data_IF_707556269015
#
_entry.id   IF_707556269015
#
_cell.length_a   1.000
_cell.length_b   1.000
_cell.length_c   1.000
_cell.angle_alpha   90.00
_cell.angle_beta   90.00
_cell.angle_gamma   90.00
#
_symmetry.space_group_name_H-M   'P 1'
#
loop_
_entity.id
_entity.type
_entity.pdbx_description
1 polymer ?
#
# COMPACT_ATOMS: atom_id res chain seq x y z
N UNK A 1 0.40 6.72 -36.22
CA UNK A 1 -0.47 6.71 -34.86
C UNK A 1 -0.32 5.44 -34.37
N UNK A 2 0.28 5.85 -32.81
CA UNK A 2 0.67 4.80 -31.98
C UNK A 2 -0.58 4.92 -30.94
N UNK A 3 -1.06 3.34 -30.70
CA UNK A 3 -2.38 3.34 -30.06
C UNK A 3 -1.82 3.23 -28.85
N UNK A 4 -2.95 3.77 -27.64
CA UNK A 4 -2.50 3.49 -26.07
C UNK A 4 -1.83 2.27 -25.82
N UNK A 5 -2.52 1.34 -26.37
CA UNK A 5 -1.55 0.04 -25.69
C UNK A 5 -0.26 -0.13 -25.74
N UNK A 6 0.37 0.05 -27.39
CA UNK A 6 0.98 0.22 -28.12
C UNK A 6 2.29 0.72 -27.16
N UNK A 7 1.81 2.03 -26.73
CA UNK A 7 2.08 2.82 -25.91
C UNK A 7 2.99 2.14 -24.92
N UNK A 8 2.13 1.89 -24.36
CA UNK A 8 2.23 1.06 -22.80
C UNK A 8 3.17 0.20 -22.66
N UNK A 9 3.31 -0.50 -24.10
CA UNK A 9 4.42 -1.85 -23.83
C UNK A 9 5.40 -1.37 -24.01
N UNK A 10 5.30 -0.02 -24.54
CA UNK A 10 6.77 -0.03 -25.23
C UNK A 10 7.51 0.88 -23.85
N UNK A 11 6.56 1.47 -23.21
CA UNK A 11 7.24 1.96 -21.72
C UNK A 11 6.85 0.89 -20.07
N UNK A 12 6.75 -0.40 -20.87
CA UNK A 12 6.95 -1.78 -19.79
C UNK A 12 5.95 -1.57 -19.08
N UNK A 13 4.71 -0.99 -18.94
CA UNK A 13 3.79 -0.94 -17.99
C UNK A 13 3.35 -2.21 -17.55
N UNK A 14 3.40 -2.80 -16.19
CA UNK A 14 2.68 -3.97 -15.55
C UNK A 14 1.47 -3.90 -14.69
N UNK A 15 0.82 -4.88 -14.63
CA UNK A 15 -0.72 -4.83 -13.84
C UNK A 15 0.00 -5.82 -12.95
N UNK A 16 -0.37 -5.06 -12.10
CA UNK A 16 0.19 -6.14 -10.73
C UNK A 16 -0.79 -6.85 -9.92
N UNK A 17 -1.24 -7.98 -9.31
CA UNK A 17 -1.97 -8.44 -8.58
C UNK A 17 -1.61 -9.76 -8.09
N UNK A 18 -2.26 -9.85 -6.65
CA UNK A 18 -1.36 -10.83 -5.83
C UNK A 18 -2.43 -11.05 -4.69
N UNK A 19 -2.79 -12.33 -4.43
CA UNK A 19 -3.64 -13.06 -3.15
C UNK A 19 -3.14 -12.50 -1.94
N UNK A 20 -1.87 -12.21 -1.67
CA UNK A 20 -1.46 -11.94 -0.40
C UNK A 20 -1.63 -10.35 0.31
N UNK A 21 -2.04 -9.91 -0.57
CA UNK A 21 -3.02 -8.38 0.05
C UNK A 21 -4.97 -8.18 -0.47
N UNK A 22 -5.18 -7.15 -0.26
CA UNK A 22 -6.85 -7.44 -0.59
C UNK A 22 -6.94 -6.81 -2.22
N UNK A 23 -7.87 -7.40 -2.30
CA UNK A 23 -8.17 -7.40 -3.76
C UNK A 23 -8.75 -6.07 -4.24
N UNK A 24 -8.65 -5.58 -5.41
CA UNK A 24 -9.47 -4.65 -5.74
C UNK A 24 -11.03 -4.46 -5.67
N UNK A 25 -11.56 -3.28 -5.15
CA UNK A 25 -13.15 -3.74 -4.87
C UNK A 25 -13.60 -2.50 -6.02
N UNK A 26 -13.16 -2.51 -6.59
CA UNK A 26 -13.60 -1.31 -7.64
C UNK A 26 -12.63 -1.08 -8.90
N UNK A 27 -12.74 -0.15 -10.13
CA UNK A 27 -12.45 -0.27 -11.15
C UNK A 27 -10.98 0.49 -10.85
N UNK A 28 -9.68 -0.49 -10.58
CA UNK A 28 -8.53 -0.15 -9.96
C UNK A 28 -7.58 -1.31 -9.87
N UNK A 29 -6.24 -1.16 -9.75
CA UNK A 29 -5.83 -2.32 -10.23
C UNK A 29 -4.60 -2.05 -8.38
N UNK A 30 -4.13 -3.20 -7.96
CA UNK A 30 -3.11 -3.07 -6.80
C UNK A 30 -2.51 -2.77 -6.61
N UNK A 31 -1.35 -2.65 -8.15
CA UNK A 31 -0.49 -1.91 -7.95
C UNK A 31 0.12 -1.55 -9.68
N UNK A 32 1.13 -0.68 -10.00
CA UNK A 32 1.45 -0.62 -11.44
C UNK A 32 2.79 -0.40 -11.68
N UNK A 33 3.65 -1.55 -12.33
CA UNK A 33 5.06 -1.05 -12.62
C UNK A 33 5.53 -0.61 -13.55
N UNK A 34 6.11 0.44 -13.62
CA UNK A 34 6.09 0.83 -14.78
C UNK A 34 8.48 2.02 -14.52
N UNK A 35 8.93 1.53 -15.26
CA UNK A 35 10.21 1.52 -15.59
C UNK A 35 10.94 1.64 -14.16
N UNK A 36 11.02 0.28 -14.12
CA UNK A 36 11.60 -0.29 -12.58
C UNK A 36 10.85 0.63 -11.44
N UNK A 37 9.32 1.29 -11.43
CA UNK A 37 9.09 1.92 -10.34
C UNK A 37 7.89 1.05 -10.44
N UNK A 38 7.26 0.45 -9.11
CA UNK A 38 6.47 0.35 -8.68
C UNK A 38 5.62 1.42 -7.76
N UNK A 39 4.23 1.39 -8.17
CA UNK A 39 3.47 2.72 -7.72
C UNK A 39 1.74 1.43 -6.55
N UNK A 40 1.96 1.60 -6.02
CA UNK A 40 0.63 0.89 -5.11
C UNK A 40 -0.83 1.69 -5.50
N UNK A 41 -1.44 1.01 -5.05
CA UNK A 41 -2.85 1.62 -4.47
C UNK A 41 -2.91 1.66 -3.13
N UNK A 42 -3.88 2.63 -2.18
CA UNK A 42 -3.79 2.58 -1.55
C UNK A 42 -4.43 1.41 -0.85
N UNK A 43 -4.08 0.45 0.52
CA UNK A 43 -3.78 -1.03 0.75
C UNK A 43 -4.84 -0.46 2.39
N UNK A 44 -5.73 -1.31 2.63
CA UNK A 44 -6.81 -1.13 3.71
C UNK A 44 -5.84 -2.62 4.65
N UNK A 45 -6.60 -2.24 5.90
CA UNK A 45 -6.50 -3.77 7.03
C UNK A 45 -7.12 -4.85 6.58
N UNK A 46 -7.44 -4.84 5.38
CA UNK A 46 -8.26 -6.49 5.39
C UNK A 46 -7.53 -7.50 5.71
N UNK A 47 -7.62 -8.40 6.12
CA UNK A 47 -7.06 -10.24 6.19
C UNK A 47 -7.60 -10.73 4.65
N UNK A 48 -6.29 -10.82 3.63
CA UNK A 48 -6.50 -11.12 2.38
C UNK A 48 -7.25 -12.56 2.14
N UNK A 49 -6.77 -13.20 3.39
CA UNK A 49 -7.52 -14.86 3.38
C UNK A 49 -8.52 -15.13 3.94
N UNK A 50 -9.42 -14.20 4.91
CA UNK A 50 -10.40 -13.98 5.44
C UNK A 50 -11.66 -13.05 4.62
N UNK A 51 -11.39 -12.29 4.63
CA UNK A 51 -11.48 -10.94 4.01
C UNK A 51 -12.39 -10.19 5.74
N UNK A 52 -11.68 -10.14 6.61
CA UNK A 52 -11.92 -9.99 7.64
C UNK A 52 -11.27 -8.95 8.51
N UNK A 53 -11.86 -7.88 8.77
CA UNK A 53 -10.94 -6.60 9.87
C UNK A 53 -11.04 -6.57 11.18
N UNK A 54 -9.81 -6.16 11.69
CA UNK A 54 -9.53 -6.60 12.84
C UNK A 54 -9.99 -5.58 13.96
N UNK A 55 -10.66 -5.25 15.08
CA UNK A 55 -10.55 -4.05 15.84
C UNK A 55 -9.68 -3.89 16.46
N UNK A 56 -9.68 -2.19 16.34
CA UNK A 56 -8.87 -1.73 16.75
C UNK A 56 -7.56 -0.86 15.95
N UNK A 57 -6.82 0.10 16.21
CA UNK A 57 -5.80 0.47 15.42
C UNK A 57 -4.52 -0.18 15.24
N UNK A 58 -4.32 -0.54 16.39
CA UNK A 58 -2.94 -1.35 16.55
C UNK A 58 -3.06 -2.56 15.63
N UNK A 59 -4.17 -3.40 15.97
CA UNK A 59 -4.09 -4.45 15.07
C UNK A 59 -4.12 -4.25 13.54
N UNK A 60 -5.12 -3.24 13.11
CA UNK A 60 -5.55 -2.88 11.75
C UNK A 60 -3.71 -2.60 10.77
N UNK A 61 -3.52 -1.51 11.98
CA UNK A 61 -1.71 -1.35 11.74
C UNK A 61 -0.81 -2.42 10.78
N UNK A 62 -0.88 -3.18 11.62
CA UNK A 62 -0.39 -4.35 11.62
C UNK A 62 -0.71 -5.18 10.17
N UNK A 63 -2.30 -5.27 10.14
CA UNK A 63 -2.33 -5.98 8.83
C UNK A 63 -2.53 -5.07 7.90
N UNK A 64 -2.08 -3.50 7.81
CA UNK A 64 -2.52 -2.30 6.74
C UNK A 64 -0.98 -2.53 6.43
N UNK A 65 -0.23 -2.44 7.01
CA UNK A 65 1.54 -2.77 6.70
C UNK A 65 1.95 -4.16 6.27
N UNK A 66 1.28 -5.17 6.50
CA UNK A 66 1.99 -6.20 6.47
C UNK A 66 1.20 -6.50 5.13
N UNK A 67 0.32 -6.02 4.66
CA UNK A 67 -0.06 -6.07 3.12
C UNK A 67 0.74 -5.50 2.18
N UNK A 68 0.85 -4.30 2.60
CA UNK A 68 1.34 -3.40 1.74
C UNK A 68 2.70 -3.97 1.61
N UNK A 69 3.41 -4.54 2.20
CA UNK A 69 4.84 -5.49 2.12
C UNK A 69 4.94 -6.44 1.20
N UNK A 70 3.81 -7.16 1.53
CA UNK A 70 3.31 -8.42 0.67
C UNK A 70 2.80 -7.89 -0.59
N UNK A 71 2.62 -6.74 -1.32
CA UNK A 71 1.87 -6.54 -1.90
C UNK A 71 3.47 -5.55 -3.15
N UNK A 72 4.45 -5.15 -2.07
CA UNK A 72 5.79 -4.57 -2.69
C UNK A 72 6.79 -6.13 -3.28
N UNK A 73 6.23 -6.99 -2.37
CA UNK A 73 7.48 -8.15 -2.30
C UNK A 73 6.81 -8.94 -3.93
N UNK A 74 5.62 -9.10 -3.55
CA UNK A 74 4.70 -10.12 -5.14
C UNK A 74 5.44 -8.91 -6.45
N UNK A 75 5.07 -7.96 -6.29
CA UNK A 75 6.00 -6.77 -7.43
C UNK A 75 7.26 -7.24 -7.93
N UNK A 76 8.29 -7.70 -7.01
CA UNK A 76 9.06 -8.19 -7.45
C UNK A 76 10.52 -7.11 -6.80
N UNK A 77 9.71 -6.26 -5.98
CA UNK A 77 10.44 -5.40 -5.19
C UNK A 77 10.80 -5.78 -3.66
N UNK A 78 11.35 -4.80 -3.10
CA UNK A 78 11.91 -5.24 -1.53
C UNK A 78 11.18 -4.23 -0.94
N UNK A 79 10.80 -4.12 0.53
CA UNK A 79 10.28 -3.36 1.37
C UNK A 79 11.08 -2.63 1.49
N UNK A 80 12.69 -2.85 1.63
CA UNK A 80 13.87 -2.01 1.66
C UNK A 80 13.86 -0.73 0.22
N UNK A 81 13.24 -0.90 -0.95
CA UNK A 81 13.40 -0.59 -1.61
C UNK A 81 11.76 0.86 -1.86
N UNK A 82 11.51 0.73 -0.96
CA UNK A 82 10.36 1.79 -0.72
C UNK A 82 10.91 3.20 -0.40
N UNK A 83 10.32 4.23 -1.41
CA UNK A 83 10.96 5.38 -1.08
C UNK A 83 10.20 6.15 -0.66
N UNK A 84 8.99 6.04 -0.80
CA UNK A 84 7.64 6.87 -0.28
C UNK A 84 6.37 6.22 0.20
N UNK A 85 5.81 6.87 1.06
CA UNK A 85 5.03 5.96 1.91
C UNK A 85 3.60 7.17 2.42
N UNK A 86 2.37 7.23 1.54
CA UNK A 86 1.63 8.18 2.57
C UNK A 86 0.41 7.18 3.36
N UNK A 87 0.12 7.46 4.58
CA UNK A 87 -0.62 7.11 5.27
C UNK A 87 -2.00 7.83 5.95
N UNK A 88 -3.18 7.50 5.17
CA UNK A 88 -4.21 7.98 5.19
C UNK A 88 -4.43 7.46 6.99
N UNK A 89 -5.28 8.78 7.73
CA UNK A 89 -5.62 7.88 9.20
C UNK A 89 -7.41 8.47 9.49
N UNK A 90 -7.91 8.29 10.13
CA UNK A 90 -9.32 8.18 10.79
C UNK A 90 -8.77 9.40 12.07
N UNK A 91 -8.08 9.06 12.88
CA UNK A 91 -7.75 9.78 14.11
C UNK A 91 -6.62 10.00 14.49
N UNK A 92 -5.63 11.81 14.19
CA UNK A 92 -4.79 12.03 14.81
C UNK A 92 -4.24 11.71 16.22
N UNK A 93 -4.74 11.37 16.87
CA UNK A 93 -4.81 11.06 18.12
C UNK A 93 -4.09 9.54 18.62
N UNK A 94 -4.44 8.87 17.29
CA UNK A 94 -3.59 7.42 17.39
C UNK A 94 -2.29 7.62 16.34
N UNK A 95 -1.98 8.45 15.80
CA UNK A 95 -0.54 8.56 15.47
C UNK A 95 0.41 7.98 15.68
N UNK A 96 0.57 8.11 17.54
CA UNK A 96 1.81 7.44 18.07
C UNK A 96 1.79 6.28 17.94
N UNK A 97 0.70 5.57 18.33
CA UNK A 97 0.10 3.84 17.96
C UNK A 97 0.92 3.26 16.66
N UNK A 98 0.59 4.14 15.82
CA UNK A 98 0.57 3.83 14.63
C UNK A 98 2.32 3.52 13.91
N UNK A 99 2.83 5.00 14.61
CA UNK A 99 4.38 5.35 14.62
C UNK A 99 5.21 3.84 15.07
N UNK A 100 4.73 3.48 16.26
CA UNK A 100 5.22 2.15 16.68
C UNK A 100 4.94 1.05 16.01
N UNK A 101 4.30 0.57 15.00
CA UNK A 101 3.62 -0.25 14.22
C UNK A 101 4.66 -0.02 13.02
N UNK A 102 4.53 0.78 12.54
CA UNK A 102 5.18 1.37 11.05
C UNK A 102 6.71 1.25 11.53
N UNK A 103 7.63 1.42 12.76
CA UNK A 103 9.05 0.90 12.42
C UNK A 103 9.41 -0.39 12.79
N UNK A 104 8.20 -1.52 13.36
CA UNK A 104 8.46 -2.63 13.02
C UNK A 104 8.36 -3.28 11.19
N UNK A 105 8.31 -2.55 10.39
CA UNK A 105 7.75 -3.14 9.10
C UNK A 105 8.73 -2.20 8.02
N UNK A 106 9.76 -0.97 8.64
CA UNK A 106 9.63 -0.11 7.87
C UNK A 106 11.22 0.44 8.64
N UNK A 107 12.48 0.10 8.27
CA UNK A 107 13.85 0.44 8.72
C UNK A 107 14.60 1.44 8.31
N UNK A 108 15.96 1.76 9.24
CA UNK A 108 16.30 3.32 8.37
C UNK A 108 17.31 2.60 7.29
N UNK A 109 17.43 3.34 6.24
CA UNK A 109 16.96 4.83 6.11
C UNK A 109 15.66 4.53 5.57
N UNK A 110 14.51 5.11 6.59
CA UNK A 110 13.51 5.17 6.04
C UNK A 110 12.76 5.73 4.93
N UNK A 111 11.51 5.44 4.87
CA UNK A 111 11.20 6.29 3.02
C UNK A 111 10.63 7.36 3.22
N UNK A 112 10.50 8.22 2.85
CA UNK A 112 9.99 9.86 2.64
C UNK A 112 8.03 9.22 3.45
N UNK A 113 7.66 10.05 4.15
CA UNK A 113 6.49 9.95 4.35
C UNK A 113 5.78 11.19 4.02
N UNK A 114 4.25 10.98 4.10
CA UNK A 114 3.25 11.72 4.42
C UNK A 114 2.26 11.22 5.08
N UNK A 115 1.73 11.59 6.39
CA UNK A 115 0.44 10.96 7.23
C UNK A 115 -0.67 12.11 7.21
N UNK A 116 -1.69 11.81 7.19
CA UNK A 116 -2.86 12.85 7.37
C UNK A 116 -4.17 12.31 7.87
N UNK A 117 -4.77 12.75 8.70
CA UNK A 117 -6.23 12.69 9.28
C UNK A 117 -7.12 12.68 7.90
N UNK A 118 -7.92 11.80 7.66
CA UNK A 118 -9.07 12.00 6.77
C UNK A 118 -10.13 11.51 7.14
N UNK A 119 -11.18 12.13 6.42
CA UNK A 119 -13.09 12.07 7.11
C UNK A 119 -13.38 10.71 7.25
N UNK A 120 -12.93 10.09 6.16
CA UNK A 120 -13.44 8.74 6.10
C UNK A 120 -13.02 7.79 5.16
N UNK A 121 -12.44 6.41 5.57
CA UNK A 121 -11.79 5.39 4.63
C UNK A 121 -12.45 4.19 4.27
N UNK A 122 -11.99 3.79 3.40
CA UNK A 122 -13.06 2.44 2.62
C UNK A 122 -13.25 1.78 3.74
N UNK A 123 -14.55 0.88 3.63
CA UNK A 123 -15.62 0.10 5.08
C UNK A 123 -14.95 0.69 6.57
N UNK A 124 -14.73 1.84 6.11
CA UNK A 124 -14.59 2.57 8.17
C UNK A 124 -13.74 1.86 9.20
N UNK A 125 -12.34 1.56 7.86
CA UNK A 125 -10.84 1.43 8.24
C UNK A 125 -10.71 2.48 8.95
N UNK A 126 -9.58 2.60 10.03
CA UNK A 126 -8.79 3.27 10.76
C UNK A 126 -8.02 3.81 10.00
N UNK A 127 -6.63 3.00 9.37
CA UNK A 127 -5.90 3.67 8.35
C UNK A 127 -5.84 3.41 6.89
N UNK A 128 -5.40 3.75 6.02
CA UNK A 128 -5.01 3.06 4.79
C UNK A 128 -3.50 3.68 4.41
N UNK A 129 -2.87 2.58 3.94
CA UNK A 129 -1.64 3.13 3.26
C UNK A 129 -1.02 2.51 1.82
N UNK A 130 -0.35 3.69 1.11
CA UNK A 130 0.18 3.40 -0.18
C UNK A 130 1.60 3.69 -0.01
N UNK A 131 2.28 3.28 -1.28
CA UNK A 131 4.09 3.71 -1.04
C UNK A 131 4.14 3.19 -3.14
N UNK A 132 5.60 3.99 -2.77
CA UNK A 132 6.43 3.73 -4.10
C UNK A 132 7.72 2.87 -3.45
N UNK A 133 7.73 2.36 -4.65
CA UNK A 133 9.04 1.63 -4.61
C UNK A 133 9.84 1.48 -6.25
N UNK A 134 11.02 1.31 -6.11
CA UNK A 134 11.96 0.93 -6.99
C UNK A 134 12.13 -0.69 -6.80
N UNK A 135 12.62 -1.16 -8.02
CA UNK A 135 12.77 -2.88 -8.65
C UNK A 135 14.45 -2.96 -8.56
#
# INVERSE_FOLDING_TARGET
DVCSSDLRESIMQKVISTKRAPGAIGPYSQAIEINNMVFTSGVIPVNPATGEIAEGVEAQAEQAFENLCHLVEDSGSKVENIVKTTVFIKEMNDFGKINEIYKKYFKEPFPARSCVEVARLPKDVLLEVEAIAWK
#
